data_IF_622823790217
#
_entry.id   IF_622823790217
#
_cell.length_a   1.000
_cell.length_b   1.000
_cell.length_c   1.000
_cell.angle_alpha   90.00
_cell.angle_beta   90.00
_cell.angle_gamma   90.00
#
_symmetry.space_group_name_H-M   'P 1'
#
loop_
_entity.id
_entity.type
_entity.pdbx_description
1 polymer ?
#
# COMPACT_ATOMS: atom_id res chain seq x y z
N UNK A 1 -18.63 -30.36 -26.55
CA UNK A 1 -17.42 -30.14 -25.34
C UNK A 1 -16.97 -28.68 -25.04
N UNK A 2 -17.64 -27.97 -23.98
CA UNK A 2 -17.30 -26.17 -24.04
C UNK A 2 -15.96 -26.45 -23.20
N UNK A 3 -15.15 -25.98 -23.44
CA UNK A 3 -14.38 -25.33 -22.53
C UNK A 3 -14.14 -25.00 -21.58
N UNK A 4 -15.00 -24.61 -19.98
CA UNK A 4 -14.90 -24.02 -19.11
C UNK A 4 -13.11 -23.34 -18.73
N UNK A 5 -12.95 -22.66 -19.53
CA UNK A 5 -11.64 -21.51 -19.09
C UNK A 5 -12.33 -21.09 -17.76
N UNK A 6 -11.57 -21.39 -16.61
CA UNK A 6 -11.93 -20.02 -15.70
C UNK A 6 -10.80 -19.26 -15.42
N UNK A 7 -11.18 -18.08 -15.37
CA UNK A 7 -10.21 -16.93 -15.55
C UNK A 7 -9.51 -17.27 -14.20
N UNK A 8 -8.44 -17.15 -14.01
CA UNK A 8 -7.61 -16.69 -12.73
C UNK A 8 -7.20 -15.20 -12.90
N UNK A 9 -7.86 -14.93 -12.18
CA UNK A 9 -7.62 -13.51 -11.65
C UNK A 9 -6.66 -13.21 -10.91
N UNK A 10 -4.76 -13.09 -11.06
CA UNK A 10 -3.62 -12.86 -10.29
C UNK A 10 -3.93 -11.42 -9.95
N UNK A 11 -4.36 -11.59 -8.84
CA UNK A 11 -4.32 -9.83 -7.77
C UNK A 11 -2.81 -9.94 -7.65
N UNK A 12 -2.47 -9.05 -8.45
CA UNK A 12 -1.14 -8.77 -7.99
C UNK A 12 -1.07 -7.88 -6.48
N UNK A 13 -1.10 -8.43 -5.38
CA UNK A 13 -1.24 -7.79 -4.25
C UNK A 13 0.46 -6.45 -3.72
N UNK A 14 0.11 -5.60 -4.80
CA UNK A 14 1.89 -5.29 -4.52
C UNK A 14 1.90 -3.58 -4.67
N UNK A 15 1.24 -3.27 -2.96
CA UNK A 15 1.02 -1.82 -2.74
C UNK A 15 0.11 -2.25 -1.39
N UNK A 16 0.47 -1.95 -0.44
CA UNK A 16 -0.23 -1.64 0.52
C UNK A 16 -1.92 -0.75 0.20
N UNK A 17 -2.87 -1.16 0.07
CA UNK A 17 -4.07 -0.55 -0.12
C UNK A 17 -4.58 -0.02 -1.64
N UNK A 18 -3.80 0.29 -2.17
CA UNK A 18 -4.08 0.51 -3.80
C UNK A 18 -4.37 -0.19 -4.62
N UNK A 19 -4.13 -1.52 -4.48
CA UNK A 19 -3.62 -2.73 -5.32
C UNK A 19 -5.08 -3.42 -6.23
N UNK A 20 -6.40 -3.34 -5.29
CA UNK A 20 -7.53 -4.25 -5.71
C UNK A 20 -7.82 -3.54 -7.08
N UNK A 21 -7.78 -2.15 -7.18
CA UNK A 21 -8.27 -2.14 -8.86
C UNK A 21 -7.55 -1.97 -9.74
N UNK A 22 -6.53 -2.69 -9.76
CA UNK A 22 -5.45 -2.79 -11.28
C UNK A 22 -5.64 -4.06 -11.57
N UNK A 23 -5.97 -5.01 -10.85
CA UNK A 23 -6.65 -6.28 -11.83
C UNK A 23 -7.33 -6.45 -12.86
N UNK A 24 -7.99 -5.36 -13.20
CA UNK A 24 -9.78 -5.44 -13.95
C UNK A 24 -9.00 -4.84 -15.23
N UNK A 25 -7.92 -3.94 -14.83
CA UNK A 25 -7.15 -3.38 -16.06
C UNK A 25 -6.65 -3.75 -17.48
N UNK A 26 -6.44 -5.14 -17.39
CA UNK A 26 -5.29 -5.47 -18.02
C UNK A 26 -6.18 -6.15 -19.91
N UNK A 27 -7.35 -6.08 -19.76
CA UNK A 27 -8.51 -6.58 -21.04
C UNK A 27 -8.75 -6.18 -22.06
N UNK A 28 -7.73 -5.13 -22.56
CA UNK A 28 -8.05 -4.42 -23.80
C UNK A 28 -7.18 -3.22 -24.35
N UNK A 29 -5.69 -4.09 -25.25
CA UNK A 29 -4.80 -3.26 -25.73
C UNK A 29 -5.75 -1.84 -26.08
N UNK A 30 -5.12 -0.49 -25.39
CA UNK A 30 -4.87 0.59 -25.50
C UNK A 30 -6.66 1.57 -25.13
N UNK A 31 -6.88 0.59 -24.29
CA UNK A 31 -8.78 1.36 -23.45
C UNK A 31 -7.99 1.68 -21.94
N UNK A 32 -8.32 3.21 -22.15
CA UNK A 32 -8.08 3.76 -20.86
C UNK A 32 -9.12 3.24 -19.77
N UNK A 33 -9.07 3.38 -18.74
CA UNK A 33 -9.64 2.51 -17.83
C UNK A 33 -9.43 3.61 -16.30
N UNK A 34 -10.22 3.74 -15.61
CA UNK A 34 -10.46 4.64 -14.48
C UNK A 34 -11.17 4.14 -13.12
N UNK A 35 -10.47 4.48 -12.47
CA UNK A 35 -11.02 3.96 -11.16
C UNK A 35 -11.35 4.57 -9.77
N UNK A 36 -12.29 5.25 -9.04
CA UNK A 36 -12.50 5.29 -8.14
C UNK A 36 -12.95 4.12 -6.38
N UNK A 37 -11.96 4.78 -5.46
CA UNK A 37 -12.39 4.09 -4.24
C UNK A 37 -11.75 4.79 -3.36
N UNK A 38 -12.43 4.75 -1.92
CA UNK A 38 -12.74 5.52 -1.20
C UNK A 38 -12.68 4.29 0.40
N UNK A 39 -11.35 4.28 0.91
CA UNK A 39 -11.96 3.17 2.10
C UNK A 39 -12.39 4.05 3.92
N UNK A 40 -12.64 3.67 4.24
CA UNK A 40 -12.81 3.83 5.82
C UNK A 40 -12.32 3.07 6.89
N UNK A 41 -11.35 3.58 7.28
CA UNK A 41 -10.74 2.58 8.55
C UNK A 41 -10.72 3.12 9.66
N UNK A 42 -10.80 2.20 10.38
CA UNK A 42 -10.93 2.24 12.10
C UNK A 42 -9.29 2.99 12.63
N UNK A 43 -8.15 2.46 12.00
CA UNK A 43 -6.69 3.27 12.18
C UNK A 43 -6.35 3.03 10.60
N UNK A 44 -5.21 4.06 10.79
CA UNK A 44 -4.42 3.36 9.61
C UNK A 44 -2.96 3.20 9.89
N UNK A 45 -2.53 1.54 9.85
CA UNK A 45 -1.31 1.45 10.06
C UNK A 45 -0.36 1.07 8.34
N UNK A 46 0.61 1.59 8.26
CA UNK A 46 1.43 1.55 7.01
C UNK A 46 2.76 0.97 7.58
N UNK A 47 2.75 -0.64 7.08
CA UNK A 47 3.83 -1.15 6.94
C UNK A 47 4.27 -1.77 8.62
N UNK A 48 2.97 -2.13 9.16
CA UNK A 48 2.83 -2.31 10.58
C UNK A 48 3.35 -1.30 11.73
N UNK A 49 3.43 -0.36 10.99
CA UNK A 49 3.50 1.05 11.81
C UNK A 49 2.19 2.08 11.77
N UNK A 50 1.83 2.23 12.91
CA UNK A 50 0.35 3.13 13.47
C UNK A 50 0.86 4.41 12.66
N UNK A 51 -0.09 5.27 11.74
CA UNK A 51 0.33 6.56 11.40
C UNK A 51 -0.88 7.04 11.75
N UNK A 52 -1.82 6.80 11.72
CA UNK A 52 -3.05 8.06 12.29
C UNK A 52 -4.39 6.75 12.77
N UNK A 53 -5.72 7.22 14.01
CA UNK A 53 -6.28 6.36 13.93
C UNK A 53 -7.54 6.40 12.96
N UNK A 54 -8.97 6.32 13.21
CA UNK A 54 -9.82 6.83 11.97
C UNK A 54 -9.79 7.55 10.96
N UNK A 55 -9.82 7.36 9.55
CA UNK A 55 -9.04 7.85 8.36
C UNK A 55 -10.10 7.56 7.27
N UNK A 56 -9.97 8.58 6.07
CA UNK A 56 -10.77 8.02 4.89
C UNK A 56 -9.87 8.07 3.73
N UNK A 57 -9.49 7.52 3.00
CA UNK A 57 -8.58 6.61 2.64
C UNK A 57 -9.20 7.18 1.11
N UNK A 58 -8.95 7.66 0.11
CA UNK A 58 -9.06 8.09 -1.57
C UNK A 58 -8.30 7.34 -2.12
N UNK A 59 -8.73 6.49 -3.54
CA UNK A 59 -8.03 6.49 -4.39
C UNK A 59 -8.37 6.49 -5.79
N UNK A 60 -7.67 7.25 -6.62
CA UNK A 60 -7.88 7.38 -7.57
C UNK A 60 -7.13 6.98 -8.78
N UNK A 61 -7.12 5.84 -10.10
CA UNK A 61 -5.91 4.97 -10.59
C UNK A 61 -6.59 5.45 -12.00
N UNK A 62 -5.49 5.45 -13.03
CA UNK A 62 -5.70 5.46 -14.61
C UNK A 62 -4.56 4.56 -15.21
N UNK A 63 -4.94 3.75 -15.62
CA UNK A 63 -4.54 2.47 -16.29
C UNK A 63 -4.27 2.88 -18.01
N UNK A 64 -3.63 2.43 -18.49
CA UNK A 64 -3.70 2.55 -20.23
C UNK A 64 -2.67 1.44 -20.65
N UNK A 65 -2.90 -0.03 -20.93
CA UNK A 65 -2.57 -0.84 -21.48
C UNK A 65 -1.51 -1.85 -20.09
N UNK A 66 -0.16 -1.78 -19.99
CA UNK A 66 0.61 -2.13 -18.68
C UNK A 66 0.87 -0.89 -17.82
N UNK A 67 0.75 0.22 -18.12
CA UNK A 67 0.76 1.33 -17.60
C UNK A 67 -0.33 1.58 -16.26
N UNK A 68 0.09 2.13 -15.33
CA UNK A 68 -0.87 2.97 -14.33
C UNK A 68 -0.13 4.03 -13.67
N UNK A 69 -1.30 4.81 -13.30
CA UNK A 69 -0.93 5.93 -12.05
C UNK A 69 -1.97 6.04 -11.17
N UNK A 70 -1.37 5.87 -9.91
CA UNK A 70 -2.47 5.99 -8.91
C UNK A 70 -2.20 7.16 -8.44
N UNK A 71 -3.12 7.92 -7.88
CA UNK A 71 -3.21 8.96 -6.03
C UNK A 71 -4.35 8.54 -5.62
N UNK A 72 -3.14 8.07 -4.50
CA UNK A 72 -3.86 7.75 -2.91
C UNK A 72 -3.35 8.85 -2.18
N UNK A 73 -4.61 8.89 -1.08
CA UNK A 73 -4.29 9.81 0.10
C UNK A 73 -5.09 9.21 1.62
N UNK A 74 -4.84 9.90 2.58
CA UNK A 74 -4.98 9.66 4.15
C UNK A 74 -5.31 10.56 4.50
N UNK A 75 -6.42 11.17 5.31
CA UNK A 75 -6.94 11.89 6.04
C UNK A 75 -7.63 11.33 7.06
N UNK A 76 -7.41 11.71 8.53
CA UNK A 76 -7.97 11.54 10.04
C UNK A 76 -9.17 12.31 9.73
N UNK A 77 -9.99 12.19 10.65
CA UNK A 77 -11.10 13.05 11.14
C UNK A 77 -10.73 14.53 12.52
N UNK A 78 -9.28 13.85 12.90
CA UNK A 78 -9.07 14.86 13.63
C UNK A 78 -8.29 16.36 13.17
N UNK A 79 -9.27 17.04 13.48
CA UNK A 79 -9.25 19.11 12.46
C UNK A 79 -7.47 19.15 12.94
N UNK A 80 -7.45 20.10 12.00
CA UNK A 80 -6.13 20.86 11.59
C UNK A 80 -5.33 21.67 12.86
N UNK A 81 -6.47 21.43 13.57
CA UNK A 81 -5.91 22.52 15.25
C UNK A 81 -5.49 21.42 16.79
N UNK A 82 -5.31 20.33 16.39
CA UNK A 82 -5.14 18.47 17.29
C UNK A 82 -2.98 19.75 17.50
N UNK A 83 -3.50 19.71 18.49
CA UNK A 83 -1.75 20.10 19.02
C UNK A 83 -1.29 18.57 19.39
N UNK A 84 -1.67 17.56 18.76
CA UNK A 84 -1.12 16.25 18.71
C UNK A 84 -0.41 16.80 17.33
N UNK A 85 1.05 16.06 16.53
CA UNK A 85 1.44 16.14 15.45
C UNK A 85 0.68 15.24 14.47
N UNK A 86 -0.22 14.81 14.54
CA UNK A 86 -0.62 13.67 13.63
C UNK A 86 -1.79 13.91 13.34
N UNK A 87 -2.23 15.32 12.57
CA UNK A 87 -3.40 15.06 11.85
C UNK A 87 -2.67 14.49 10.43
N UNK A 88 -2.73 12.80 10.58
CA UNK A 88 -1.79 12.68 9.23
C UNK A 88 -2.78 12.63 8.14
N UNK A 89 -2.17 13.52 7.06
CA UNK A 89 -2.49 13.81 5.94
C UNK A 89 -1.83 13.42 4.85
N UNK A 90 -2.01 12.23 3.84
CA UNK A 90 -1.07 12.16 3.04
C UNK A 90 -1.65 12.01 1.77
N UNK A 91 -0.32 12.32 0.94
CA UNK A 91 -0.38 12.54 -0.69
C UNK A 91 0.08 11.48 -1.42
N UNK A 92 0.14 10.60 -2.13
CA UNK A 92 0.54 9.40 -2.65
C UNK A 92 0.78 9.69 -4.23
N UNK A 93 1.43 9.87 -5.20
CA UNK A 93 1.45 9.63 -6.27
C UNK A 93 2.53 8.36 -7.00
N UNK A 94 1.77 7.26 -7.58
CA UNK A 94 2.16 6.34 -8.01
C UNK A 94 2.41 6.39 -9.48
N UNK A 95 3.42 5.90 -10.49
CA UNK A 95 3.53 5.64 -11.36
C UNK A 95 4.14 3.96 -11.46
N UNK A 96 3.29 2.80 -12.18
CA UNK A 96 3.77 2.06 -12.22
C UNK A 96 3.70 1.42 -13.34
N UNK A 97 4.67 0.34 -14.11
CA UNK A 97 4.77 -0.52 -15.14
C UNK A 97 4.92 -2.26 -15.00
N UNK A 98 3.94 -2.69 -15.77
CA UNK A 98 3.72 -4.39 -15.73
C UNK A 98 4.44 -4.83 -16.89
N UNK A 99 5.26 -5.87 -16.91
CA UNK A 99 6.38 -6.53 -17.57
C UNK A 99 5.26 -7.69 -18.40
N UNK A 100 4.21 -7.33 -19.19
CA UNK A 100 3.53 -8.33 -19.85
C UNK A 100 2.57 -8.96 -19.18
N UNK A 101 1.53 -9.59 -19.12
CA UNK A 101 0.46 -10.36 -18.72
C UNK A 101 0.30 -11.41 -17.38
N UNK A 102 1.62 -11.22 -17.08
CA UNK A 102 2.21 -12.18 -15.33
C UNK A 102 4.04 -12.04 -15.48
N UNK A 103 4.43 -10.91 -15.88
CA UNK A 103 5.94 -10.11 -15.15
C UNK A 103 5.80 -9.56 -14.35
N UNK A 104 7.49 -8.86 -13.91
CA UNK A 104 7.13 -8.23 -12.86
C UNK A 104 6.61 -7.11 -12.83
N UNK A 105 6.59 -5.85 -11.71
CA UNK A 105 5.83 -4.77 -12.09
C UNK A 105 7.07 -3.58 -11.43
N UNK A 106 7.39 -2.69 -12.13
CA UNK A 106 8.22 -1.75 -11.40
C UNK A 106 7.26 -0.53 -11.46
N UNK A 107 7.76 0.39 -10.47
CA UNK A 107 7.15 1.60 -9.70
C UNK A 107 8.09 2.44 -9.20
N UNK A 108 7.43 3.92 -8.83
CA UNK A 108 8.02 5.25 -8.71
C UNK A 108 6.97 5.56 -7.87
N UNK A 109 6.99 5.97 -6.81
CA UNK A 109 5.96 6.57 -5.95
C UNK A 109 6.57 7.45 -5.02
N UNK A 110 5.84 9.17 -5.03
CA UNK A 110 6.03 10.54 -4.46
C UNK A 110 5.13 10.30 -3.32
N UNK A 111 5.78 10.16 -2.13
CA UNK A 111 4.98 9.86 -0.78
C UNK A 111 5.08 11.48 0.21
N UNK A 112 4.04 11.84 0.73
CA UNK A 112 4.41 13.12 1.32
C UNK A 112 2.97 13.27 2.47
N UNK A 113 3.71 13.59 3.80
CA UNK A 113 3.16 13.50 4.80
C UNK A 113 2.76 14.75 5.20
N UNK A 114 2.29 15.13 5.30
CA UNK A 114 1.41 16.86 5.87
C UNK A 114 1.49 16.99 7.41
N UNK A 115 1.42 17.95 7.95
CA UNK A 115 1.03 18.15 9.36
C UNK A 115 2.63 17.95 10.26
N UNK A 116 3.61 17.70 9.82
CA UNK A 116 4.88 17.87 11.00
C UNK A 116 6.26 18.31 10.57
N UNK A 117 5.41 20.03 10.14
CA UNK A 117 6.93 20.73 9.50
C UNK A 117 7.02 20.43 8.21
N UNK A 118 5.65 19.42 7.39
CA UNK A 118 6.14 19.15 5.94
C UNK A 118 6.33 20.78 5.40
N UNK A 119 7.21 20.80 4.65
CA UNK A 119 7.42 21.62 3.08
C UNK A 119 5.94 21.68 2.53
N UNK A 120 6.38 22.70 1.53
CA UNK A 120 4.80 23.14 0.84
C UNK A 120 4.98 21.42 -0.58
N UNK A 121 3.91 21.58 -0.61
CA UNK A 121 3.47 20.17 -1.45
C UNK A 121 4.39 20.04 -2.69
N UNK A 122 4.21 21.12 -3.53
CA UNK A 122 5.23 21.65 -4.50
C UNK A 122 6.40 21.68 -4.96
N UNK A 123 7.03 21.62 -3.42
CA UNK A 123 8.59 21.91 -3.55
C UNK A 123 9.18 20.58 -3.61
N UNK A 124 10.08 20.34 -4.84
CA UNK A 124 10.53 18.78 -5.58
C UNK A 124 11.68 19.55 -5.26
N UNK A 125 12.49 20.76 -4.91
CA UNK A 125 13.77 21.15 -4.72
C UNK A 125 15.04 20.31 -4.12
N UNK A 126 15.81 19.65 -4.26
CA UNK A 126 16.75 18.66 -3.75
C UNK A 126 17.26 19.44 -2.41
N UNK A 127 17.32 18.55 -1.63
CA UNK A 127 17.87 18.84 -0.08
C UNK A 127 16.70 19.93 1.06
N UNK A 128 15.52 20.38 -0.19
CA UNK A 128 14.30 21.04 1.08
C UNK A 128 12.74 20.45 0.22
N UNK A 129 12.96 19.41 0.30
CA UNK A 129 11.81 18.73 -0.54
C UNK A 129 11.52 18.09 0.86
N UNK A 130 10.16 18.23 1.27
CA UNK A 130 9.36 17.36 2.30
C UNK A 130 8.58 15.73 1.59
N UNK A 131 8.55 15.27 0.21
CA UNK A 131 8.38 14.30 -0.10
C UNK A 131 9.52 13.32 -0.13
N UNK A 132 9.28 11.48 0.16
CA UNK A 132 10.12 10.75 0.02
C UNK A 132 9.87 10.22 -1.34
N UNK A 133 11.05 9.83 -1.91
CA UNK A 133 10.57 9.15 -3.34
C UNK A 133 11.36 7.55 -3.29
N UNK A 134 9.75 6.47 -3.49
CA UNK A 134 10.19 4.98 -3.07
C UNK A 134 10.34 4.69 -5.25
N UNK A 135 11.09 3.85 -4.88
CA UNK A 135 11.12 2.36 -5.86
C UNK A 135 10.52 1.59 -5.76
N UNK A 136 10.15 0.70 -6.44
CA UNK A 136 9.15 -0.71 -5.89
C UNK A 136 9.61 -1.74 -6.97
N UNK A 137 9.45 -2.80 -6.55
CA UNK A 137 9.74 -4.18 -7.64
C UNK A 137 8.95 -5.23 -6.79
N UNK A 138 7.51 -5.58 -7.56
CA UNK A 138 6.71 -6.80 -7.41
C UNK A 138 7.14 -7.67 -8.27
N UNK A 139 6.63 -8.89 -7.93
CA UNK A 139 6.56 -10.54 -8.84
C UNK A 139 5.09 -11.03 -7.79
N UNK A 140 4.12 -11.71 -8.46
CA UNK A 140 3.75 -12.45 -8.54
C UNK A 140 4.07 -14.24 -8.68
N UNK A 141 3.79 -14.86 -7.78
CA UNK A 141 4.35 -16.58 -8.56
C UNK A 141 3.35 -16.92 -9.61
N UNK A 142 3.44 -17.40 -10.75
CA UNK A 142 2.28 -17.60 -11.82
C UNK A 142 1.90 -19.01 -11.14
N UNK A 143 1.89 -19.18 -10.33
CA UNK A 143 1.35 -20.87 -9.75
C UNK A 143 0.14 -20.52 -9.05
N UNK A 144 -0.69 -21.44 -9.50
CA UNK A 144 -2.22 -20.81 -9.54
C UNK A 144 -2.35 -21.48 -7.75
N UNK A 145 -2.07 -22.41 -7.35
CA UNK A 145 -2.34 -23.21 -5.95
C UNK A 145 -1.77 -22.28 -4.53
N UNK A 146 -0.41 -21.43 -5.43
CA UNK A 146 0.71 -20.34 -4.38
C UNK A 146 0.79 -19.48 -4.93
N UNK A 147 -0.17 -18.28 -4.96
CA UNK A 147 0.09 -17.39 -5.96
C UNK A 147 0.61 -15.94 -4.92
N UNK A 148 2.09 -16.65 -3.96
CA UNK A 148 2.91 -15.52 -3.35
C UNK A 148 3.15 -14.22 -4.00
N UNK A 149 3.19 -13.27 -3.69
CA UNK A 149 3.19 -11.90 -3.92
C UNK A 149 4.95 -11.44 -3.04
N UNK A 150 5.48 -11.06 -3.87
CA UNK A 150 7.39 -10.60 -2.89
C UNK A 150 7.20 -8.99 -3.89
N UNK A 151 7.13 -8.39 -3.18
CA UNK A 151 7.61 -6.94 -3.37
C UNK A 151 8.50 -6.36 -2.39
N UNK A 152 9.42 -5.75 -3.04
CA UNK A 152 10.63 -4.47 -2.57
C UNK A 152 10.55 -3.49 -2.80
N UNK A 153 10.59 -2.52 -1.87
CA UNK A 153 10.52 -1.41 -2.09
C UNK A 153 11.71 0.10 -0.95
N UNK A 154 12.37 0.63 -1.80
CA UNK A 154 13.32 1.58 -1.43
C UNK A 154 13.35 2.89 -1.41
N UNK A 155 13.69 3.80 -0.84
CA UNK A 155 13.50 5.39 -0.76
C UNK A 155 14.84 5.61 -1.44
N UNK A 156 15.00 6.18 -2.27
CA UNK A 156 16.04 6.34 -3.16
C UNK A 156 16.58 8.03 -3.15
N UNK A 157 15.52 8.83 -3.16
CA UNK A 157 15.57 10.18 -2.70
C UNK A 157 14.83 10.63 -1.52
N UNK A 158 14.55 11.96 -1.49
CA UNK A 158 14.08 13.10 -0.79
C UNK A 158 14.42 12.85 0.80
N UNK A 159 13.44 13.16 1.60
CA UNK A 159 13.67 13.00 3.21
C UNK A 159 14.17 11.83 4.04
N UNK A 160 14.14 10.94 3.07
CA UNK A 160 15.19 9.43 3.61
C UNK A 160 16.50 9.53 3.97
N UNK A 161 16.67 10.69 5.27
CA UNK A 161 17.98 11.07 5.36
C UNK A 161 18.27 10.74 6.80
N UNK A 162 19.56 10.64 6.75
CA UNK A 162 20.25 10.14 8.50
C UNK A 162 20.68 11.68 8.78
N UNK A 163 21.62 11.53 10.37
CA UNK A 163 21.43 12.61 10.63
C UNK A 163 22.61 14.00 10.60
N UNK A 164 23.42 13.57 9.24
CA UNK A 164 24.18 14.13 8.33
C UNK A 164 23.84 14.70 7.07
N UNK A 165 22.34 14.60 6.54
CA UNK A 165 21.65 14.59 5.88
C UNK A 165 21.82 13.71 4.68
N UNK A 166 22.62 12.44 4.67
CA UNK A 166 22.91 11.67 3.49
C UNK A 166 21.59 10.32 3.57
N UNK A 167 21.64 9.91 2.28
CA UNK A 167 20.48 9.21 1.89
C UNK A 167 19.79 8.00 2.55
N UNK A 168 19.23 7.24 3.01
CA UNK A 168 19.54 6.33 3.79
C UNK A 168 19.07 4.94 3.26
N UNK A 169 18.65 5.04 1.79
CA UNK A 169 18.01 4.36 1.13
C UNK A 169 17.31 3.22 1.32
N UNK A 170 16.22 3.69 2.86
CA UNK A 170 15.39 2.98 3.70
C UNK A 170 14.61 1.68 2.80
N UNK A 171 14.31 0.71 3.09
CA UNK A 171 14.15 -0.57 2.30
C UNK A 171 13.09 -1.45 2.66
N UNK A 172 11.97 -1.79 2.40
CA UNK A 172 10.90 -2.66 2.67
C UNK A 172 10.75 -3.48 1.92
N UNK A 173 10.31 -4.95 2.59
CA UNK A 173 10.32 -6.26 1.52
C UNK A 173 8.84 -7.22 2.30
N UNK A 174 7.84 -7.06 1.69
CA UNK A 174 6.93 -7.86 1.82
C UNK A 174 6.74 -9.11 0.89
N UNK A 175 6.14 -9.96 1.83
CA UNK A 175 5.39 -11.42 0.90
C UNK A 175 4.03 -10.93 1.64
N UNK A 176 3.00 -11.32 0.30
CA UNK A 176 1.81 -11.28 0.80
C UNK A 176 1.51 -12.76 0.16
N UNK A 177 0.42 -13.67 0.78
CA UNK A 177 -0.54 -14.47 -0.13
C UNK A 177 -1.36 -14.17 0.34
N UNK A 178 -2.92 -14.92 -0.79
CA UNK A 178 -4.12 -14.44 -0.61
C UNK A 178 -4.51 -15.66 -1.12
N UNK A 179 -5.57 -16.42 -0.19
CA UNK A 179 -6.73 -17.42 -0.25
C UNK A 179 -7.87 -17.66 0.38
N UNK A 180 -8.86 -18.27 0.08
CA UNK A 180 -10.18 -18.21 0.36
C UNK A 180 -10.84 -19.22 0.89
N UNK A 181 -10.93 -18.98 2.57
CA UNK A 181 -12.00 -20.35 3.04
C UNK A 181 -13.43 -19.94 3.40
N UNK A 182 -13.94 -21.04 2.72
CA UNK A 182 -15.57 -20.78 3.35
C UNK A 182 -16.07 -19.30 2.50
N UNK A 183 -15.76 -18.89 1.17
CA UNK A 183 -16.29 -17.40 0.96
C UNK A 183 -15.40 -16.36 1.84
N UNK A 184 -15.05 -16.76 2.48
CA UNK A 184 -14.02 -15.39 3.04
C UNK A 184 -12.82 -15.70 2.18
N UNK A 185 -12.54 -14.13 1.53
CA UNK A 185 -11.30 -13.70 1.27
C UNK A 185 -10.00 -13.28 2.16
N UNK A 186 -8.94 -14.08 2.29
CA UNK A 186 -8.01 -13.71 2.92
C UNK A 186 -6.85 -13.63 2.58
N UNK A 187 -5.93 -12.37 3.18
CA UNK A 187 -4.69 -12.04 2.78
C UNK A 187 -3.69 -12.28 4.04
N UNK A 188 -2.59 -12.98 3.96
CA UNK A 188 -1.34 -13.58 4.90
C UNK A 188 -0.21 -12.31 4.32
N UNK A 189 0.03 -11.37 5.40
CA UNK A 189 1.39 -10.94 5.02
C UNK A 189 2.49 -10.98 6.19
N UNK A 190 3.55 -11.07 5.94
CA UNK A 190 4.70 -11.01 6.03
C UNK A 190 5.86 -9.82 5.22
N UNK A 191 5.98 -8.91 6.28
CA UNK A 191 6.79 -7.78 5.75
C UNK A 191 8.33 -7.48 7.06
N UNK A 192 9.23 -6.75 6.01
CA UNK A 192 10.44 -6.89 6.86
C UNK A 192 11.47 -6.06 6.44
N UNK A 193 11.69 -5.14 7.30
CA UNK A 193 13.65 -4.28 6.90
C UNK A 193 14.69 -5.29 6.74
N UNK A 194 15.37 -5.18 5.40
CA UNK A 194 16.55 -6.22 5.52
C UNK A 194 17.44 -5.63 5.86
N UNK A 195 17.43 -4.24 6.26
CA UNK A 195 19.05 -3.71 6.69
C UNK A 195 18.20 -2.86 7.97
N UNK A 196 19.37 -2.17 8.77
CA UNK A 196 19.39 -0.49 9.31
C UNK A 196 19.00 0.59 8.10
N UNK A 197 17.91 0.59 7.64
CA UNK A 197 17.27 1.90 7.18
C UNK A 197 16.63 2.91 8.47
N UNK A 198 17.75 3.93 8.24
CA UNK A 198 17.88 5.21 9.39
C UNK A 198 16.24 5.00 9.96
N UNK A 199 16.45 5.59 10.86
CA UNK A 199 15.52 5.79 12.26
C UNK A 199 14.16 6.71 11.58
N UNK A 200 13.71 7.21 10.81
CA UNK A 200 13.00 8.12 10.42
C UNK A 200 11.72 7.36 9.57
N UNK A 201 12.54 6.68 8.45
CA UNK A 201 11.76 6.39 7.76
C UNK A 201 10.16 5.02 8.12
N UNK A 202 10.77 4.61 9.02
CA UNK A 202 10.10 2.80 8.94
C UNK A 202 10.14 2.92 11.07
N UNK A 203 10.53 3.92 11.67
CA UNK A 203 10.26 3.94 13.14
C UNK A 203 11.38 3.23 13.72
N UNK A 204 12.33 2.54 13.11
CA UNK A 204 13.27 1.68 13.50
C UNK A 204 14.51 2.68 14.34
N UNK A 205 14.59 1.57 15.69
CA UNK A 205 16.06 1.73 16.07
C UNK A 205 17.04 1.58 15.44
N UNK A 206 18.25 2.49 15.23
CA UNK A 206 19.82 2.59 14.14
C UNK A 206 20.07 1.13 14.35
N UNK A 207 20.15 0.72 15.52
CA UNK A 207 20.98 -0.36 16.04
C UNK A 207 20.60 -1.53 15.66
N UNK A 208 19.75 -1.97 15.19
CA UNK A 208 18.86 -2.96 15.03
C UNK A 208 19.06 -4.25 13.74
N UNK A 209 19.35 -4.14 12.40
CA UNK A 209 19.70 -4.56 11.60
C UNK A 209 18.19 -5.20 10.98
N UNK A 210 18.08 -6.54 10.34
CA UNK A 210 17.17 -7.26 9.96
C UNK A 210 16.12 -6.83 10.95
N UNK A 211 14.64 -6.86 10.57
CA UNK A 211 13.38 -6.96 11.67
C UNK A 211 12.07 -6.73 10.53
N UNK A 212 11.72 -7.89 11.30
CA UNK A 212 9.93 -8.38 10.93
C UNK A 212 9.40 -6.76 11.81
N UNK A 213 8.57 -6.26 11.01
CA UNK A 213 7.80 -5.35 11.54
C UNK A 213 6.47 -5.50 10.79
N UNK A 214 6.16 -6.42 10.06
CA UNK A 214 4.28 -6.40 9.78
C UNK A 214 4.14 -7.97 9.27
N UNK A 215 3.25 -8.61 10.57
CA UNK A 215 2.89 -9.70 10.11
C UNK A 215 1.34 -9.52 10.26
N UNK A 216 1.19 -10.08 9.39
CA UNK A 216 -0.60 -9.68 9.28
C UNK A 216 -1.56 -11.01 8.77
N UNK A 217 -2.79 -10.52 8.96
CA UNK A 217 -4.06 -11.86 8.53
C UNK A 217 -5.55 -10.47 8.59
N UNK A 218 -5.60 -10.20 7.09
CA UNK A 218 -6.90 -9.42 6.48
C UNK A 218 -7.46 -10.42 6.20
N UNK A 219 -9.01 -9.81 6.31
CA UNK A 219 -10.30 -10.94 6.12
C UNK A 219 -11.15 -9.97 5.42
N UNK A 220 -11.71 -10.30 4.37
CA UNK A 220 -12.53 -9.47 3.49
C UNK A 220 -13.84 -9.91 3.11
N UNK A 221 -14.95 -9.17 3.15
CA UNK A 221 -16.31 -10.08 2.64
C UNK A 221 -16.84 -9.27 1.94
N UNK A 222 -17.40 -9.36 1.04
CA UNK A 222 -18.66 -8.51 -0.09
C UNK A 222 -19.97 -8.62 1.05
N UNK A 223 -20.75 -7.67 1.20
CA UNK A 223 -21.72 -7.63 1.96
C UNK A 223 -22.63 -7.12 1.00
N UNK A 224 -23.78 -8.03 0.29
CA UNK A 224 -24.65 -7.38 -0.41
C UNK A 224 -25.94 -6.91 -0.06
N UNK A 225 -26.34 -5.67 -0.52
CA UNK A 225 -27.27 -4.55 0.75
C UNK A 225 -27.99 -4.78 -0.25
N UNK A 226 -27.98 -4.64 -1.95
CA UNK A 226 -29.06 -4.71 -2.55
C UNK A 226 -28.66 -5.60 -3.68
N UNK A 227 -29.35 -6.03 -4.87
CA UNK A 227 -29.37 -6.82 -6.02
C UNK A 227 -28.24 -5.98 -6.96
N UNK A 228 -27.99 -4.73 -6.94
CA UNK A 228 -26.91 -4.11 -7.69
C UNK A 228 -26.13 -2.91 -6.93
N UNK A 229 -26.23 -3.89 -5.20
CA UNK A 229 -24.57 -3.20 -4.69
C UNK A 229 -24.08 -3.80 -3.61
N UNK A 230 -22.99 -4.47 -3.23
CA UNK A 230 -22.47 -4.78 -2.39
C UNK A 230 -21.42 -3.85 -1.52
N UNK A 231 -21.61 -4.08 -0.22
CA UNK A 231 -20.66 -2.95 0.85
C UNK A 231 -19.29 -4.25 0.88
N UNK A 232 -18.27 -3.78 0.19
CA UNK A 232 -17.13 -4.85 1.02
C UNK A 232 -16.68 -4.13 2.15
N UNK A 233 -16.38 -4.94 3.12
CA UNK A 233 -16.34 -5.25 4.29
C UNK A 233 -14.52 -5.78 5.12
N UNK A 234 -13.96 -5.31 5.66
CA UNK A 234 -12.66 -6.18 5.89
C UNK A 234 -12.10 -6.04 7.54
N UNK A 235 -11.59 -6.76 7.82
CA UNK A 235 -10.68 -6.73 9.53
C UNK A 235 -9.73 -7.15 8.85
N UNK A 236 -8.84 -6.82 9.61
CA UNK A 236 -7.17 -6.73 9.57
C UNK A 236 -6.59 -7.10 10.86
N UNK A 237 -5.82 -8.22 11.45
CA UNK A 237 -5.30 -8.48 12.73
C UNK A 237 -4.05 -7.87 11.98
N UNK A 238 -2.54 -7.09 12.66
CA UNK A 238 -1.26 -7.01 12.26
C UNK A 238 -0.83 -7.00 13.74
N UNK A 239 0.51 -7.62 13.91
CA UNK A 239 1.50 -7.42 14.59
C UNK A 239 2.46 -7.19 14.19
N UNK A 240 3.39 -6.06 14.85
CA UNK A 240 4.61 -5.80 14.58
C UNK A 240 5.84 -6.03 15.90
N UNK A 241 6.36 -7.21 15.48
CA UNK A 241 7.44 -7.72 16.13
C UNK A 241 8.11 -7.30 16.92
N UNK A 242 9.03 -5.82 15.76
CA UNK A 242 9.95 -5.44 16.06
C UNK A 242 9.73 -3.98 17.00
N UNK A 243 8.17 -3.47 17.30
CA UNK A 243 7.69 -2.76 18.18
C UNK A 243 6.82 -3.50 19.67
N UNK A 244 6.63 -4.85 19.54
CA UNK A 244 5.92 -5.31 20.11
C UNK A 244 4.60 -4.91 20.40
N UNK A 245 4.23 -3.93 19.12
CA UNK A 245 2.66 -3.61 19.03
C UNK A 245 1.82 -4.70 18.08
N UNK A 246 0.37 -4.16 18.23
CA UNK A 246 -0.73 -4.97 17.22
C UNK A 246 -2.20 -4.11 17.55
N UNK A 247 -2.02 -3.86 16.72
CA UNK A 247 -3.43 -3.41 15.76
C UNK A 247 -4.31 -4.56 15.28
N UNK A 248 -5.84 -4.25 15.86
CA UNK A 248 -6.84 -4.59 14.71
C UNK A 248 -7.44 -2.98 14.17
N UNK A 249 -7.57 -3.20 12.57
CA UNK A 249 -8.53 -2.43 11.76
C UNK A 249 -9.54 -3.11 10.98
N UNK A 250 -10.47 -2.18 11.43
CA UNK A 250 -11.83 -2.09 10.78
C UNK A 250 -11.85 -1.36 9.11
N UNK A 251 -12.79 -2.30 8.51
CA UNK A 251 -12.65 -0.70 7.20
C UNK A 251 -13.80 -1.38 6.62
N UNK A 252 -14.41 -0.32 5.12
CA UNK A 252 -15.49 -0.45 4.84
C UNK A 252 -14.60 0.23 3.27
N UNK A 253 -15.01 -0.22 2.37
CA UNK A 253 -14.76 0.07 0.60
C UNK A 253 -15.55 0.37 -0.35
N UNK A 254 -15.65 1.91 -0.33
CA UNK A 254 -16.31 2.51 -0.71
C UNK A 254 -16.07 2.36 -2.75
N UNK A 255 -16.95 1.42 -3.09
CA UNK A 255 -16.66 1.39 -5.01
C UNK A 255 -17.55 1.96 -5.50
N UNK A 256 -17.92 2.34 -6.98
CA UNK A 256 -19.04 3.33 -7.63
C UNK A 256 -18.92 1.33 -8.72
#
# INVERSE_FOLDING_TARGET
MKSFVKKVTVLAVAFSMASYTLANAQEEDGKVNFSVQGDLVSSYIWRGFYQTGASFQPTLSLGVGNFSLTAWGATDFQGANSTSAAAAKEIDLTAAYTFGSAGPTLSVASLWWAGQGAGDYFNFKSHETAHHFEAGLAYTLPIEKFPLSITWNFMFAGQDKDENGNQNYSSYVELNFPFTVKGVDLHATCGVLPYDAGVTTYGGDVNSGFAVTNVALKAMKDIKITNSFSLPIFIQAIWNPRMEDAHLVLGISLRP
#
